data_IF_787499712410
#
_entry.id   IF_787499712410
#
_cell.length_a   1.000
_cell.length_b   1.000
_cell.length_c   1.000
_cell.angle_alpha   90.00
_cell.angle_beta   90.00
_cell.angle_gamma   90.00
#
_symmetry.space_group_name_H-M   'P 1'
#
loop_
_entity.id
_entity.type
_entity.pdbx_description
1 polymer ?
#
# COMPACT_ATOMS: atom_id res chain seq x y z
N UNK A 1 -85.30 -27.61 -29.86
CA UNK A 1 -84.10 -28.78 -29.51
C UNK A 1 -83.31 -27.86 -30.49
N UNK A 2 -82.22 -28.22 -29.30
CA UNK A 2 -81.70 -29.08 -28.25
C UNK A 2 -80.81 -28.38 -27.37
N UNK A 3 -80.72 -28.89 -26.21
CA UNK A 3 -79.87 -28.83 -24.72
C UNK A 3 -78.43 -27.67 -25.10
N UNK A 4 -78.57 -27.13 -23.81
CA UNK A 4 -77.58 -26.33 -23.49
C UNK A 4 -76.76 -27.40 -22.17
N UNK A 5 -75.51 -27.57 -22.02
CA UNK A 5 -74.96 -28.14 -20.89
C UNK A 5 -74.28 -26.89 -20.22
N UNK A 6 -74.78 -26.68 -18.88
CA UNK A 6 -73.61 -25.60 -17.64
C UNK A 6 -72.42 -26.30 -17.70
N UNK A 7 -71.67 -25.91 -17.44
CA UNK A 7 -70.11 -25.89 -16.79
C UNK A 7 -69.90 -24.81 -16.52
N UNK A 8 -69.61 -25.31 -14.91
CA UNK A 8 -68.84 -24.45 -13.51
C UNK A 8 -67.62 -23.79 -13.93
N UNK A 9 -67.80 -22.40 -13.29
CA UNK A 9 -66.77 -21.90 -13.60
C UNK A 9 -65.96 -22.16 -12.07
N UNK A 10 -64.95 -22.68 -12.47
CA UNK A 10 -63.67 -22.83 -11.43
C UNK A 10 -63.28 -21.17 -11.76
N UNK A 11 -62.75 -20.58 -10.32
CA UNK A 11 -62.02 -19.51 -10.56
C UNK A 11 -60.92 -19.48 -10.41
N UNK A 12 -60.07 -19.46 -11.65
CA UNK A 12 -58.40 -18.96 -11.69
C UNK A 12 -58.60 -17.71 -11.01
N UNK A 13 -57.46 -17.70 -9.74
CA UNK A 13 -57.36 -16.31 -9.54
C UNK A 13 -56.18 -16.41 -10.55
N UNK A 14 -56.16 -14.73 -11.04
CA UNK A 14 -55.19 -14.04 -12.19
C UNK A 14 -54.11 -14.10 -11.15
N UNK A 15 -52.52 -14.57 -11.79
CA UNK A 15 -51.70 -14.22 -11.07
C UNK A 15 -51.47 -13.19 -10.51
N UNK A 16 -51.16 -12.60 -9.15
CA UNK A 16 -50.86 -11.10 -8.72
C UNK A 16 -49.99 -10.63 -9.54
N UNK A 17 -50.01 -9.69 -10.42
CA UNK A 17 -48.82 -8.67 -10.83
C UNK A 17 -48.27 -8.75 -9.85
N UNK A 18 -46.66 -9.20 -10.05
CA UNK A 18 -45.34 -8.73 -9.33
C UNK A 18 -45.33 -7.94 -9.20
N UNK A 19 -45.26 -7.12 -8.05
CA UNK A 19 -44.97 -5.75 -7.97
C UNK A 19 -43.62 -5.78 -8.77
N UNK A 20 -43.71 -4.49 -9.77
CA UNK A 20 -42.57 -4.00 -10.11
C UNK A 20 -41.34 -3.97 -8.83
N UNK A 21 -40.39 -4.70 -8.72
CA UNK A 21 -39.55 -4.40 -7.70
C UNK A 21 -39.09 -3.28 -8.15
N UNK A 22 -39.55 -2.04 -7.56
CA UNK A 22 -39.08 -1.20 -7.09
C UNK A 22 -37.91 -0.89 -6.65
N UNK A 23 -36.75 0.01 -6.92
CA UNK A 23 -35.34 -0.18 -6.70
C UNK A 23 -35.08 0.39 -5.56
N UNK A 24 -36.22 -0.19 -4.59
CA UNK A 24 -36.30 -0.17 -2.96
C UNK A 24 -35.33 -0.31 -2.39
N UNK A 25 -34.27 0.71 -1.35
CA UNK A 25 -34.27 0.73 -0.22
C UNK A 25 -34.68 -0.43 0.58
N UNK A 26 -33.49 -1.94 0.16
CA UNK A 26 -33.57 -3.33 0.91
C UNK A 26 -33.95 -2.76 2.39
N UNK A 27 -34.75 -3.11 3.09
CA UNK A 27 -35.27 -2.52 4.64
C UNK A 27 -34.81 -3.70 5.31
N UNK A 28 -35.09 -5.10 5.02
CA UNK A 28 -34.63 -6.04 5.59
C UNK A 28 -33.55 -6.14 6.30
N UNK A 29 -33.73 -5.91 7.83
CA UNK A 29 -32.97 -6.19 8.72
C UNK A 29 -31.98 -7.88 8.84
N UNK A 30 -30.90 -8.02 8.26
CA UNK A 30 -30.22 -9.28 8.16
C UNK A 30 -29.48 -10.04 9.44
N UNK A 31 -30.30 -10.77 10.46
CA UNK A 31 -29.77 -11.51 11.51
C UNK A 31 -28.17 -11.94 11.08
N UNK A 32 -27.31 -12.34 12.67
CA UNK A 32 -26.22 -12.20 12.51
C UNK A 32 -25.71 -13.86 12.40
N UNK A 33 -26.56 -14.74 11.81
CA UNK A 33 -26.55 -16.03 11.02
C UNK A 33 -27.01 -15.83 9.57
N UNK A 34 -27.77 -14.93 8.85
CA UNK A 34 -27.79 -14.73 7.56
C UNK A 34 -26.68 -13.89 7.33
N UNK A 35 -26.10 -12.89 7.71
CA UNK A 35 -24.88 -11.89 7.48
C UNK A 35 -23.44 -13.32 7.67
N UNK A 36 -23.39 -14.29 8.61
CA UNK A 36 -22.13 -15.10 8.41
C UNK A 36 -22.49 -16.27 7.13
N UNK A 37 -23.81 -16.52 7.18
CA UNK A 37 -24.28 -17.50 5.90
C UNK A 37 -23.45 -16.98 4.50
N UNK A 38 -24.32 -15.50 4.30
CA UNK A 38 -23.88 -15.25 3.62
C UNK A 38 -22.09 -14.79 2.96
N UNK A 39 -21.72 -14.49 3.85
CA UNK A 39 -19.52 -14.35 4.13
C UNK A 39 -19.50 -15.55 3.68
N UNK A 40 -19.84 -17.13 4.45
CA UNK A 40 -19.55 -18.31 3.88
C UNK A 40 -20.08 -18.56 2.54
N UNK A 41 -21.10 -17.94 1.95
CA UNK A 41 -21.60 -18.04 0.58
C UNK A 41 -20.45 -17.96 -0.24
N UNK A 42 -20.25 -16.08 -0.27
CA UNK A 42 -18.96 -15.19 -0.80
C UNK A 42 -17.46 -16.14 -1.13
N UNK A 43 -17.44 -16.81 0.54
CA UNK A 43 -15.91 -17.80 0.40
C UNK A 43 -15.96 -18.94 -0.54
N UNK A 44 -17.19 -19.35 -0.54
CA UNK A 44 -17.74 -20.80 -1.45
C UNK A 44 -17.49 -19.85 -2.50
N UNK A 45 -18.13 -19.05 -3.07
CA UNK A 45 -17.85 -18.55 -4.27
C UNK A 45 -16.97 -17.84 -5.15
N UNK A 46 -15.29 -18.19 -4.08
CA UNK A 46 -14.18 -17.79 -4.77
C UNK A 46 -13.58 -16.78 -4.12
N UNK A 47 -14.60 -15.75 -3.23
CA UNK A 47 -14.14 -14.35 -3.25
C UNK A 47 -13.50 -14.35 -1.50
N UNK A 48 -12.34 -15.11 -1.42
CA UNK A 48 -11.50 -15.12 -0.21
C UNK A 48 -11.10 -13.83 -0.06
N UNK A 49 -11.21 -12.75 -0.28
CA UNK A 49 -10.34 -11.74 -0.09
C UNK A 49 -9.22 -11.70 0.77
N UNK A 50 -9.09 -11.17 1.89
CA UNK A 50 -7.92 -11.15 2.78
C UNK A 50 -7.75 -12.64 3.41
N UNK A 51 -8.50 -13.00 3.79
CA UNK A 51 -8.44 -14.15 4.55
C UNK A 51 -7.58 -14.86 4.33
N UNK A 52 -6.99 -15.52 3.23
CA UNK A 52 -5.75 -16.61 2.83
C UNK A 52 -4.71 -15.87 3.46
N UNK A 53 -4.19 -14.61 3.90
CA UNK A 53 -2.87 -13.78 3.90
C UNK A 53 -3.42 -13.86 5.34
N UNK A 54 -4.07 -13.73 5.89
CA UNK A 54 -4.87 -13.61 7.43
C UNK A 54 -4.38 -14.63 8.12
N UNK A 55 -4.69 -16.09 7.48
CA UNK A 55 -4.53 -17.64 8.34
C UNK A 55 -3.16 -17.83 7.80
N UNK A 56 -2.15 -17.69 6.45
CA UNK A 56 -0.72 -17.47 6.51
C UNK A 56 -0.26 -16.84 7.47
N UNK A 57 -1.07 -15.84 8.00
CA UNK A 57 0.01 -14.70 8.52
C UNK A 57 -0.11 -15.54 10.47
N UNK A 58 -1.01 -15.93 10.35
CA UNK A 58 -1.51 -16.32 11.67
C UNK A 58 -1.01 -17.83 12.07
N UNK A 59 -0.26 -18.62 10.94
CA UNK A 59 0.64 -19.72 11.14
C UNK A 59 1.67 -19.35 10.88
N UNK A 60 2.27 -18.26 9.94
CA UNK A 60 3.57 -18.27 10.31
C UNK A 60 4.08 -17.29 11.55
N UNK A 61 2.91 -16.73 12.65
CA UNK A 61 3.49 -16.55 13.67
C UNK A 61 3.33 -17.58 15.15
N UNK A 62 2.43 -18.72 14.71
CA UNK A 62 2.59 -19.99 15.18
C UNK A 62 4.16 -20.63 15.04
N UNK A 63 4.41 -20.56 13.92
CA UNK A 63 5.47 -21.70 13.75
C UNK A 63 6.74 -21.24 14.05
N UNK A 64 6.60 -19.43 13.73
CA UNK A 64 8.34 -19.09 14.62
C UNK A 64 8.36 -19.43 15.91
N UNK A 65 7.17 -18.72 16.29
CA UNK A 65 6.66 -18.61 17.84
C UNK A 65 7.39 -19.97 18.44
N UNK A 66 7.06 -21.00 17.66
CA UNK A 66 7.46 -21.86 18.00
C UNK A 66 8.72 -22.72 18.00
N UNK A 67 9.70 -22.01 17.15
CA UNK A 67 10.90 -21.79 16.81
C UNK A 67 11.77 -21.11 17.35
N UNK A 68 11.39 -19.98 17.82
CA UNK A 68 12.63 -18.88 18.57
C UNK A 68 11.58 -18.27 19.62
N UNK A 69 12.70 -18.76 21.02
CA UNK A 69 12.21 -17.96 21.87
C UNK A 69 11.66 -16.30 21.77
N UNK A 70 12.37 -15.93 20.90
CA UNK A 70 12.89 -13.82 21.05
C UNK A 70 11.97 -13.65 19.92
N UNK A 71 11.35 -14.40 19.29
CA UNK A 71 10.25 -13.71 18.14
C UNK A 71 8.84 -12.91 18.62
N UNK A 72 8.87 -13.45 19.75
CA UNK A 72 7.16 -12.55 20.33
C UNK A 72 8.10 -11.84 21.82
N UNK A 73 9.60 -11.60 21.55
CA UNK A 73 9.85 -10.69 22.57
C UNK A 73 9.28 -9.14 21.56
N UNK A 74 8.94 -8.44 22.65
CA UNK A 74 8.64 -7.02 22.71
C UNK A 74 9.72 -6.08 21.55
N UNK A 75 10.47 -6.16 21.84
CA UNK A 75 11.73 -5.88 20.88
C UNK A 75 11.92 -6.26 19.31
N UNK A 76 11.65 -7.61 19.41
CA UNK A 76 11.27 -8.16 18.21
C UNK A 76 10.03 -7.41 17.24
N UNK A 77 9.22 -7.58 18.35
CA UNK A 77 7.97 -6.87 17.44
C UNK A 77 7.85 -5.74 17.03
N UNK A 78 8.51 -4.79 17.70
CA UNK A 78 8.98 -3.43 17.54
C UNK A 78 9.96 -3.43 16.48
N UNK A 79 10.62 -4.71 16.12
CA UNK A 79 11.58 -4.27 14.93
C UNK A 79 11.28 -4.45 13.78
N UNK A 80 10.09 -5.65 13.78
CA UNK A 80 9.65 -6.67 12.72
C UNK A 80 8.93 -5.17 12.14
N UNK A 81 7.89 -4.42 12.74
CA UNK A 81 7.52 -3.13 12.45
C UNK A 81 8.17 -2.20 11.61
N UNK A 82 9.00 -2.11 12.64
CA UNK A 82 10.55 -0.96 11.73
C UNK A 82 10.74 -1.76 10.38
N UNK A 83 11.31 -2.79 10.53
CA UNK A 83 11.76 -3.47 9.15
C UNK A 83 10.87 -3.99 7.74
N UNK A 84 9.30 -3.88 8.08
CA UNK A 84 8.75 -4.16 7.34
C UNK A 84 7.79 -2.65 6.80
N UNK A 85 8.09 -1.68 7.28
CA UNK A 85 7.59 -0.32 6.93
C UNK A 85 8.10 0.24 5.45
N UNK A 86 9.09 -0.04 5.05
CA UNK A 86 9.71 0.31 4.15
C UNK A 86 9.01 -0.27 3.15
N UNK A 87 8.70 -1.17 2.89
CA UNK A 87 7.98 -2.56 1.76
C UNK A 87 6.77 -2.20 1.95
N UNK A 88 6.44 -2.13 2.86
CA UNK A 88 4.28 -2.05 3.10
C UNK A 88 4.23 -0.21 2.57
N UNK A 89 4.98 0.32 2.58
CA UNK A 89 4.79 1.72 2.26
C UNK A 89 4.97 1.49 0.23
N UNK A 90 5.56 0.88 0.28
CA UNK A 90 6.22 1.06 -1.34
C UNK A 90 5.05 0.03 -1.73
N UNK A 91 5.03 -1.27 -1.19
CA UNK A 91 3.63 -2.09 -1.81
C UNK A 91 2.11 -0.85 -1.20
N UNK A 92 1.95 -0.31 -0.76
CA UNK A 92 1.05 1.06 -0.72
C UNK A 92 0.58 1.39 -2.17
N UNK A 93 2.05 2.29 -2.22
CA UNK A 93 1.82 2.80 -3.55
C UNK A 93 1.73 1.35 -5.14
N UNK A 94 2.01 0.57 -5.34
CA UNK A 94 1.97 -0.38 -5.84
C UNK A 94 0.39 -0.90 -6.19
N UNK A 95 -0.22 -0.97 -4.93
CA UNK A 95 -1.68 -1.06 -5.18
C UNK A 95 -2.40 -0.27 -5.88
N UNK A 96 -1.76 1.12 -6.03
CA UNK A 96 -2.49 2.02 -7.43
C UNK A 96 -2.81 1.68 -8.59
N UNK A 97 -1.29 0.99 -8.84
CA UNK A 97 -0.86 0.67 -10.45
C UNK A 97 -1.72 -0.72 -10.52
N UNK A 98 -1.67 -1.44 -9.68
CA UNK A 98 -2.63 -2.83 -9.70
C UNK A 98 -3.91 -2.77 -9.92
N UNK A 99 -4.27 -1.70 -9.47
CA UNK A 99 -6.01 -1.39 -9.32
C UNK A 99 -5.90 -1.32 -10.94
N UNK A 100 -5.30 -0.92 -11.49
CA UNK A 100 -5.55 -0.09 -13.22
C UNK A 100 -5.60 -1.38 -13.60
N UNK A 101 -5.05 -2.72 -13.21
CA UNK A 101 -4.17 -3.92 -13.95
C UNK A 101 -2.76 -3.19 -14.83
N UNK A 102 -2.21 -2.60 -14.35
CA UNK A 102 -0.81 -2.22 -14.69
C UNK A 102 0.02 -2.87 -13.38
N UNK A 103 1.21 -2.89 -14.62
CA UNK A 103 2.49 -3.47 -13.63
C UNK A 103 3.78 -2.88 -13.27
N UNK A 104 4.19 -1.99 -11.89
CA UNK A 104 5.99 -1.20 -12.36
C UNK A 104 6.54 -1.92 -11.78
N UNK A 105 7.04 -2.58 -12.35
CA UNK A 105 8.41 -3.59 -11.46
C UNK A 105 10.10 -2.12 -11.74
N UNK A 106 9.83 -1.20 -12.02
CA UNK A 106 10.52 0.01 -11.48
C UNK A 106 10.43 0.25 -9.97
N UNK A 107 8.93 0.45 -9.40
CA UNK A 107 9.17 1.17 -8.05
C UNK A 107 10.21 0.83 -7.25
N UNK A 108 10.75 -0.41 -7.22
CA UNK A 108 11.84 -0.59 -6.32
C UNK A 108 13.20 -0.12 -7.01
N UNK A 109 13.79 0.14 -7.99
CA UNK A 109 15.19 0.79 -7.97
C UNK A 109 14.40 2.31 -8.48
N UNK A 110 13.37 2.80 -8.67
CA UNK A 110 13.36 4.24 -8.39
C UNK A 110 13.04 4.63 -7.21
N UNK A 111 12.44 3.89 -5.61
CA UNK A 111 12.97 4.29 -4.48
C UNK A 111 14.29 4.23 -3.99
N UNK A 112 15.24 3.55 -4.80
CA UNK A 112 16.96 3.34 -4.87
C UNK A 112 17.82 5.08 -5.30
N UNK A 113 16.63 5.29 -6.36
CA UNK A 113 17.19 6.68 -7.00
C UNK A 113 16.91 7.51 -6.24
N UNK A 114 15.33 8.04 -5.49
CA UNK A 114 15.29 8.79 -4.55
C UNK A 114 16.08 8.75 -3.07
N UNK A 115 16.22 7.61 -2.91
CA UNK A 115 17.47 7.52 -1.61
C UNK A 115 18.79 7.93 -2.19
N UNK A 116 19.05 7.52 -3.13
CA UNK A 116 20.21 7.85 -3.38
C UNK A 116 20.36 9.46 -3.53
N UNK A 117 19.55 9.80 -4.12
CA UNK A 117 19.61 11.84 -4.22
C UNK A 117 19.82 12.15 -2.97
N UNK A 118 18.77 11.54 -2.04
CA UNK A 118 18.81 12.19 -0.71
C UNK A 118 20.09 12.03 -0.22
N UNK A 119 20.37 10.87 0.10
CA UNK A 119 21.82 10.57 0.82
C UNK A 119 22.67 11.46 0.21
N UNK A 120 23.06 11.55 -1.13
CA UNK A 120 24.22 12.63 -1.69
C UNK A 120 23.94 14.14 -1.17
N UNK A 121 22.87 14.34 -1.33
CA UNK A 121 22.49 15.96 -0.95
C UNK A 121 23.20 15.92 0.81
N UNK A 122 22.38 15.42 1.51
CA UNK A 122 23.18 15.46 2.69
C UNK A 122 24.43 15.30 3.08
N UNK A 123 25.35 13.82 2.51
CA UNK A 123 26.57 13.60 2.67
C UNK A 123 27.47 14.77 1.88
N UNK A 124 26.85 15.62 0.90
CA UNK A 124 27.62 16.39 -0.34
C UNK A 124 27.38 17.68 0.39
N UNK A 125 26.49 17.89 1.42
CA UNK A 125 26.35 19.40 2.04
C UNK A 125 25.77 20.52 1.21
N UNK A 126 24.47 19.66 0.67
CA UNK A 126 23.92 20.28 -0.76
C UNK A 126 24.48 20.73 -2.17
N UNK A 127 25.79 20.47 -2.15
CA UNK A 127 26.44 20.41 -3.41
C UNK A 127 26.88 19.41 -4.63
N UNK A 128 25.31 19.28 -5.05
CA UNK A 128 25.10 18.19 -6.08
C UNK A 128 26.07 18.32 -7.16
N UNK A 129 26.87 19.50 -7.83
CA UNK A 129 27.25 19.35 -8.62
C UNK A 129 28.45 18.84 -8.57
N UNK A 130 29.31 18.91 -7.03
CA UNK A 130 30.56 18.24 -7.17
C UNK A 130 29.89 16.70 -6.70
N UNK A 131 28.95 16.81 -5.82
CA UNK A 131 28.42 15.37 -6.25
C UNK A 131 27.92 14.40 -7.34
N UNK A 132 28.07 14.74 -8.07
CA UNK A 132 27.24 14.23 -9.67
C UNK A 132 28.71 14.46 -10.53
N UNK A 133 29.41 15.68 -10.47
CA UNK A 133 30.37 16.00 -11.77
C UNK A 133 28.89 16.77 -12.77
N UNK A 134 29.66 17.46 -13.56
CA UNK A 134 28.89 18.18 -14.92
C UNK A 134 27.75 17.32 -15.42
N UNK A 135 28.27 16.65 -15.87
CA UNK A 135 27.08 15.73 -16.98
C UNK A 135 25.94 15.15 -15.61
N UNK A 136 26.13 14.36 -15.15
CA UNK A 136 25.20 13.95 -14.41
C UNK A 136 24.17 14.80 -13.81
N UNK A 137 25.03 15.85 -13.32
CA UNK A 137 24.15 17.04 -12.97
C UNK A 137 23.20 17.81 -14.07
N UNK A 138 23.58 17.83 -15.03
CA UNK A 138 22.69 18.56 -16.14
C UNK A 138 21.72 17.88 -16.26
N UNK A 139 22.15 16.27 -16.76
CA UNK A 139 21.13 15.43 -17.12
C UNK A 139 19.72 14.88 -15.82
N UNK A 140 20.57 15.01 -14.54
CA UNK A 140 19.36 15.31 -13.67
C UNK A 140 18.43 15.95 -13.48
N UNK A 141 19.29 17.56 -13.81
CA UNK A 141 18.32 18.80 -14.11
C UNK A 141 17.66 18.81 -15.34
N UNK A 142 17.81 18.28 -16.61
CA UNK A 142 16.79 17.89 -17.72
C UNK A 142 15.91 17.34 -17.10
N UNK A 143 16.36 16.23 -16.61
CA UNK A 143 15.48 14.74 -16.46
C UNK A 143 13.91 15.40 -15.53
N UNK A 144 14.63 15.87 -14.70
CA UNK A 144 13.12 16.91 -13.98
C UNK A 144 12.67 17.83 -14.64
N UNK A 145 13.21 18.53 -15.76
CA UNK A 145 12.34 19.64 -16.04
C UNK A 145 11.95 18.72 -17.22
N UNK A 146 11.86 17.87 -17.99
CA UNK A 146 10.75 16.77 -18.93
C UNK A 146 10.18 16.28 -18.10
N UNK A 147 10.08 15.85 -17.05
CA UNK A 147 9.22 15.23 -15.89
C UNK A 147 7.97 16.27 -15.53
N UNK A 148 8.49 17.23 -15.17
CA UNK A 148 7.42 18.65 -15.15
C UNK A 148 7.12 18.83 -16.29
N UNK A 149 7.30 18.82 -17.76
CA UNK A 149 6.72 19.61 -18.81
C UNK A 149 5.86 18.11 -18.89
N UNK A 150 6.16 16.84 -18.77
CA UNK A 150 5.43 15.88 -19.53
C UNK A 150 3.98 15.81 -18.71
N UNK A 151 4.04 15.84 -17.07
CA UNK A 151 3.15 16.20 -16.41
C UNK A 151 2.17 17.52 -17.03
N UNK A 152 2.59 18.61 -17.54
CA UNK A 152 1.90 19.37 -17.41
C UNK A 152 0.94 19.04 -18.73
N UNK A 153 1.96 18.40 -19.72
CA UNK A 153 0.83 18.05 -21.11
C UNK A 153 -0.40 17.35 -20.35
N UNK A 154 -0.60 16.36 -19.28
CA UNK A 154 -2.02 15.48 -18.84
C UNK A 154 -2.19 16.29 -17.82
N UNK A 155 -2.09 17.53 -17.21
CA UNK A 155 -2.38 18.40 -16.06
C UNK A 155 -2.47 17.95 -14.86
N UNK A 156 -1.30 16.88 -14.82
CA UNK A 156 -1.22 16.48 -13.53
C UNK A 156 -0.26 16.97 -12.32
N UNK A 157 -0.83 18.01 -11.65
CA UNK A 157 0.16 19.29 -11.10
C UNK A 157 0.93 18.59 -10.12
N UNK A 158 0.80 18.17 -9.18
CA UNK A 158 1.67 17.22 -8.46
C UNK A 158 3.35 17.09 -9.20
N UNK A 159 2.53 16.10 -10.37
CA UNK A 159 3.59 15.67 -11.53
C UNK A 159 4.52 16.99 -11.81
N UNK A 160 4.08 18.37 -12.17
CA UNK A 160 4.53 19.79 -12.25
C UNK A 160 5.10 20.12 -11.19
N UNK A 161 4.55 20.20 -9.56
CA UNK A 161 5.19 21.17 -8.84
C UNK A 161 6.56 20.68 -7.90
N UNK A 162 6.17 19.30 -8.13
CA UNK A 162 7.31 18.59 -7.30
C UNK A 162 8.70 18.77 -7.68
N UNK A 163 9.03 18.15 -8.81
CA UNK A 163 10.07 18.22 -9.85
C UNK A 163 10.57 19.52 -10.31
N UNK A 164 9.98 20.60 -9.86
CA UNK A 164 10.32 22.03 -10.00
C UNK A 164 10.50 22.21 -8.59
N UNK A 165 10.28 22.13 -7.49
CA UNK A 165 11.01 22.15 -6.43
C UNK A 165 12.17 21.67 -5.93
N UNK A 166 11.97 20.32 -6.43
CA UNK A 166 13.53 19.49 -6.46
C UNK A 166 14.54 20.25 -6.98
N UNK A 167 14.25 20.34 -8.56
CA UNK A 167 15.06 21.58 -9.41
C UNK A 167 15.52 22.75 -8.70
N UNK A 168 15.27 23.50 -7.84
CA UNK A 168 15.04 24.50 -7.32
C UNK A 168 16.20 24.28 -6.12
N UNK A 169 15.73 22.78 -5.07
CA UNK A 169 16.35 22.47 -4.21
C UNK A 169 18.40 22.77 -4.52
N UNK A 170 18.12 21.98 -5.69
CA UNK A 170 19.31 21.44 -6.69
C UNK A 170 19.92 22.54 -7.06
N UNK A 171 19.65 23.43 -7.92
CA UNK A 171 20.01 24.47 -8.19
C UNK A 171 20.66 25.63 -7.56
N UNK A 172 19.53 25.72 -6.45
CA UNK A 172 20.02 26.71 -5.40
C UNK A 172 21.39 26.11 -4.54
N UNK A 173 21.73 24.55 -4.36
CA UNK A 173 22.35 24.47 -3.31
C UNK A 173 21.99 24.93 -2.02
N UNK A 174 20.27 24.41 -1.70
CA UNK A 174 19.63 24.35 -0.25
C UNK A 174 20.92 23.84 0.87
N UNK A 175 20.83 24.30 1.94
CA UNK A 175 21.71 23.35 2.89
C UNK A 175 20.78 22.37 3.55
N UNK A 176 21.38 20.83 3.84
CA UNK A 176 21.19 20.14 4.08
C UNK A 176 20.06 20.23 5.54
N UNK A 177 19.10 19.58 5.19
CA UNK A 177 18.06 19.02 6.11
C UNK A 177 17.28 17.87 6.14
N UNK A 178 16.70 17.05 6.87
CA UNK A 178 16.22 15.99 7.04
C UNK A 178 14.63 16.32 6.11
N UNK A 179 14.45 17.70 6.75
CA UNK A 179 13.10 17.93 5.79
C UNK A 179 13.06 18.14 4.53
N UNK A 180 14.03 18.88 4.02
CA UNK A 180 14.78 18.96 2.78
C UNK A 180 15.07 17.74 1.65
N UNK A 181 15.60 17.05 2.60
CA UNK A 181 16.23 15.90 2.23
C UNK A 181 14.74 14.81 1.55
N UNK A 182 13.83 15.17 2.74
CA UNK A 182 12.93 13.87 2.80
C UNK A 182 11.80 14.29 1.44
N UNK A 183 12.07 15.91 0.79
CA UNK A 183 11.55 16.32 -0.13
C UNK A 183 12.02 15.84 -1.20
N UNK A 184 13.21 16.36 -1.15
CA UNK A 184 14.16 16.20 -2.37
C UNK A 184 13.95 14.51 -2.95
N UNK A 185 13.88 13.37 -1.92
CA UNK A 185 13.25 12.22 -2.35
C UNK A 185 11.94 12.14 -2.96
N UNK A 186 11.09 12.80 -2.78
CA UNK A 186 9.79 12.62 -2.77
C UNK A 186 9.62 13.44 -4.48
N UNK A 187 10.10 14.89 -4.54
CA UNK A 187 10.49 15.16 -6.08
C UNK A 187 11.18 14.55 -6.96
N UNK A 188 12.26 13.71 -6.64
CA UNK A 188 12.90 12.57 -7.54
C UNK A 188 11.83 11.84 -8.06
N UNK A 189 11.14 10.95 -6.56
CA UNK A 189 10.20 9.84 -7.03
C UNK A 189 9.00 9.91 -7.74
N UNK A 190 8.75 11.62 -7.70
CA UNK A 190 7.56 11.84 -8.79
C UNK A 190 8.00 12.34 -9.87
N UNK A 191 9.16 13.08 -10.42
CA UNK A 191 9.71 12.74 -11.22
C UNK A 191 9.63 11.77 -12.49
N UNK A 192 10.07 10.49 -11.54
CA UNK A 192 10.52 9.44 -12.48
C UNK A 192 9.20 8.68 -12.28
N UNK A 193 7.70 8.51 -11.68
CA UNK A 193 6.64 8.28 -11.97
C UNK A 193 5.82 9.44 -12.74
N UNK A 194 6.42 10.22 -13.40
CA UNK A 194 5.90 11.31 -14.54
C UNK A 194 7.16 10.94 -15.68
N UNK A 195 7.45 10.21 -15.59
CA UNK A 195 7.97 9.64 -17.12
C UNK A 195 7.58 8.13 -17.20
N UNK A 196 7.84 7.31 -16.33
CA UNK A 196 6.67 5.99 -16.55
C UNK A 196 5.63 6.36 -16.76
N UNK A 197 4.74 6.77 -16.21
CA UNK A 197 3.23 7.11 -16.38
C UNK A 197 3.03 7.76 -17.61
N UNK A 198 3.81 8.71 -18.06
CA UNK A 198 3.91 9.27 -20.00
C UNK A 198 3.82 8.53 -20.46
N UNK A 199 5.28 7.46 -20.56
CA UNK A 199 5.67 6.27 -21.46
C UNK A 199 3.86 5.19 -21.52
N UNK A 200 3.38 4.94 -20.36
CA UNK A 200 2.21 4.30 -20.44
C UNK A 200 1.18 4.62 -20.99
N UNK A 201 1.18 5.80 -20.40
CA UNK A 201 -0.35 6.18 -20.45
C UNK A 201 -0.56 6.70 -21.71
N UNK A 202 0.33 7.66 -22.54
CA UNK A 202 0.58 8.46 -23.79
C UNK A 202 0.96 8.15 -24.67
N UNK A 203 2.40 7.35 -24.53
CA UNK A 203 2.75 7.07 -25.81
C UNK A 203 2.08 5.56 -25.86
N UNK A 204 1.83 5.02 -24.99
CA UNK A 204 0.72 3.52 -24.98
C UNK A 204 1.66 2.32 -25.25
N UNK A 205 3.18 2.37 -24.55
CA UNK A 205 3.66 1.20 -24.45
C UNK A 205 3.34 0.39 -23.20
N UNK A 206 3.46 -0.87 -23.32
CA UNK A 206 2.87 -1.91 -22.37
C UNK A 206 3.34 -1.83 -20.82
N UNK A 207 2.93 -1.31 -19.96
CA UNK A 207 3.45 -1.14 -18.63
C UNK A 207 4.48 -1.59 -18.42
N UNK A 208 4.12 -3.11 -18.37
CA UNK A 208 5.72 -4.39 -18.15
C UNK A 208 7.00 -3.73 -18.39
N UNK A 209 6.81 -3.54 -20.17
CA UNK A 209 7.65 -3.49 -20.85
C UNK A 209 8.50 -2.22 -20.92
N UNK A 210 7.85 -1.14 -20.07
CA UNK A 210 8.81 0.71 -19.71
C UNK A 210 9.06 -0.04 -18.20
N UNK A 211 8.36 -0.14 -17.84
CA UNK A 211 8.78 -0.47 -16.33
C UNK A 211 10.21 -1.57 -15.78
N UNK A 212 10.48 -2.95 -16.65
CA UNK A 212 11.33 -3.81 -16.95
C UNK A 212 12.67 -3.13 -17.39
N UNK A 213 12.40 -1.91 -18.55
CA UNK A 213 13.52 -1.00 -18.79
C UNK A 213 13.80 -0.20 -18.11
N UNK A 214 12.61 0.48 -17.27
CA UNK A 214 13.53 1.50 -16.25
C UNK A 214 13.81 0.75 -15.08
N UNK A 215 13.39 -0.44 -14.65
CA UNK A 215 14.43 -1.24 -13.63
C UNK A 215 15.44 -1.28 -13.52
N UNK A 216 16.02 -1.96 -14.81
CA UNK A 216 17.63 -1.81 -15.12
C UNK A 216 18.10 -0.37 -15.36
N UNK A 217 17.80 0.66 -15.71
CA UNK A 217 17.69 1.78 -15.90
C UNK A 217 18.18 2.52 -14.69
N UNK A 218 17.25 2.61 -13.49
CA UNK A 218 17.30 3.15 -13.12
C UNK A 218 18.39 2.55 -11.13
N UNK A 219 18.58 0.92 -11.86
CA UNK A 219 19.66 0.41 -11.12
C UNK A 219 20.87 1.01 -11.56
N UNK A 220 21.04 0.82 -12.62
CA UNK A 220 22.31 1.76 -12.96
C UNK A 220 22.85 3.13 -12.51
N UNK A 221 21.22 3.90 -12.53
CA UNK A 221 21.06 5.21 -12.03
C UNK A 221 21.58 5.44 -10.68
N UNK A 222 21.13 4.57 -9.82
CA UNK A 222 21.77 4.04 -8.28
C UNK A 222 23.08 3.62 -7.93
N UNK A 223 23.81 2.89 -9.02
CA UNK A 223 25.42 2.79 -8.87
C UNK A 223 26.03 3.57 -9.55
N UNK A 224 25.79 4.76 -10.18
CA UNK A 224 26.31 5.38 -10.76
C UNK A 224 26.64 6.78 -9.60
N UNK A 225 25.29 7.20 -9.07
CA UNK A 225 25.38 8.03 -7.63
C UNK A 225 25.96 7.97 -6.37
N UNK A 226 26.03 6.30 -6.24
CA UNK A 226 26.58 5.88 -4.87
C UNK A 226 28.15 5.30 -5.33
N UNK A 227 28.46 4.88 -6.59
CA UNK A 227 29.47 4.25 -6.85
C UNK A 227 30.10 3.08 -6.27
N UNK A 228 30.70 2.27 -6.98
CA UNK A 228 31.04 1.11 -6.54
C UNK A 228 31.58 0.91 -5.38
N UNK A 229 31.04 -0.15 -4.03
CA UNK A 229 32.05 -0.73 -2.97
C UNK A 229 31.73 0.66 -1.63
N UNK A 230 30.56 1.75 -2.10
CA UNK A 230 30.54 2.42 -0.46
C UNK A 230 28.98 2.08 -0.59
N UNK A 231 28.81 2.82 0.85
CA UNK A 231 27.62 3.12 1.50
C UNK A 231 27.66 4.87 1.88
N UNK A 232 26.11 5.02 1.31
CA UNK A 232 26.29 6.65 1.63
C UNK A 232 25.32 7.07 3.37
N UNK A 233 25.88 6.97 4.81
CA UNK A 233 25.59 7.32 5.61
C UNK A 233 24.68 8.06 6.26
N UNK A 234 23.33 8.03 6.22
CA UNK A 234 22.05 8.65 6.74
C UNK A 234 21.81 8.90 8.46
N UNK A 235 22.70 7.41 8.89
CA UNK A 235 22.38 8.03 10.41
C UNK A 235 22.96 9.15 11.30
N UNK A 236 24.16 9.86 10.35
CA UNK A 236 24.45 11.01 11.15
C UNK A 236 23.50 12.16 11.33
N UNK A 237 22.45 12.11 10.62
CA UNK A 237 21.41 12.82 10.74
C UNK A 237 20.24 12.08 11.79
N UNK A 238 20.14 13.21 13.05
CA UNK A 238 18.92 12.06 13.82
C UNK A 238 17.58 12.06 13.52
N UNK A 239 17.13 13.25 12.71
CA UNK A 239 15.58 12.66 12.54
C UNK A 239 15.41 11.91 11.11
N UNK A 240 16.59 11.88 9.86
CA UNK A 240 16.10 11.20 9.27
C UNK A 240 16.41 9.55 9.95
N UNK A 241 17.74 9.25 10.77
CA UNK A 241 18.05 8.42 11.65
C UNK A 241 16.29 7.79 12.09
N UNK A 242 16.38 8.51 13.26
CA UNK A 242 14.29 8.23 14.14
C UNK A 242 13.61 8.08 13.32
N UNK A 243 13.19 8.21 11.64
CA UNK A 243 11.75 8.10 10.85
C UNK A 243 12.19 6.70 11.46
N UNK A 244 12.83 5.74 11.51
CA UNK A 244 12.24 4.49 11.53
C UNK A 244 12.94 3.55 12.63
N UNK A 245 13.97 4.54 13.30
CA UNK A 245 14.25 3.73 14.85
C UNK A 245 14.06 4.40 16.29
N UNK A 246 13.33 5.82 15.87
CA UNK A 246 12.65 6.33 16.90
C UNK A 246 11.49 6.26 17.49
N UNK A 247 11.04 5.78 18.51
CA UNK A 247 9.59 6.16 19.20
C UNK A 247 8.96 7.16 19.86
N UNK A 248 7.74 6.80 19.79
CA UNK A 248 6.84 8.32 20.16
C UNK A 248 7.16 8.06 21.69
N UNK A 249 6.78 9.36 22.59
CA UNK A 249 6.89 9.07 23.93
C UNK A 249 5.54 8.19 24.72
N UNK A 250 5.25 8.02 25.59
CA UNK A 250 4.36 6.94 26.26
C UNK A 250 2.85 8.13 25.84
N UNK A 251 3.11 8.91 26.43
CA UNK A 251 1.71 9.83 26.14
C UNK A 251 1.09 10.36 24.98
N UNK A 252 2.60 10.40 23.90
CA UNK A 252 2.01 10.28 22.13
C UNK A 252 1.72 8.67 21.99
N UNK A 253 1.85 8.03 22.20
CA UNK A 253 1.27 6.25 21.75
C UNK A 253 0.16 6.44 22.05
N UNK A 254 -0.40 6.60 23.88
CA UNK A 254 -1.81 6.52 23.64
C UNK A 254 -2.55 7.47 23.11
N UNK A 255 -2.07 8.68 22.83
CA UNK A 255 -2.28 9.66 21.96
C UNK A 255 -3.19 9.19 20.26
N UNK A 256 -2.00 9.07 19.92
CA UNK A 256 -2.25 8.13 18.71
C UNK A 256 -2.98 7.03 18.43
N UNK A 257 -3.00 6.04 19.56
CA UNK A 257 -3.97 4.90 19.84
C UNK A 257 -5.47 5.80 20.50
N UNK A 258 -5.68 6.66 20.53
CA UNK A 258 -7.42 7.13 20.76
C UNK A 258 -7.43 7.88 19.78
N UNK A 259 -6.90 8.37 18.42
CA UNK A 259 -7.02 8.62 17.04
C UNK A 259 -7.48 8.07 16.55
N UNK A 260 -6.89 6.72 16.59
CA UNK A 260 -6.63 5.76 15.17
C UNK A 260 -7.59 4.84 15.30
N UNK A 261 -7.40 4.11 17.09
CA UNK A 261 -8.76 3.37 17.08
C UNK A 261 -9.95 4.09 17.54
N UNK A 262 -9.79 5.34 18.38
CA UNK A 262 -11.14 5.99 18.74
C UNK A 262 -11.69 7.01 17.60
N UNK A 263 -10.91 7.37 16.67
CA UNK A 263 -11.47 7.37 15.36
C UNK A 263 -11.98 6.72 14.59
N UNK A 264 -11.53 5.55 14.10
CA UNK A 264 -11.88 4.57 13.85
C UNK A 264 -13.86 4.11 14.34
N UNK A 265 -13.42 3.87 15.70
CA UNK A 265 -14.90 3.43 16.23
C UNK A 265 -15.91 4.35 15.96
N UNK A 266 -15.18 5.94 16.24
CA UNK A 266 -16.57 6.89 16.17
C UNK A 266 -17.00 6.87 14.97
N UNK A 267 -16.07 6.76 13.92
CA UNK A 267 -16.51 6.34 12.01
C UNK A 267 -17.51 5.42 12.45
N UNK A 268 -17.20 4.34 12.52
CA UNK A 268 -17.63 2.91 12.11
C UNK A 268 -19.18 3.17 12.72
N UNK A 269 -19.28 3.30 14.32
CA UNK A 269 -20.53 3.64 15.32
C UNK A 269 -21.29 4.93 14.55
N UNK A 270 -20.53 5.82 14.28
CA UNK A 270 -21.80 6.84 13.69
C UNK A 270 -22.26 6.86 12.52
N UNK A 271 -21.96 5.97 11.49
CA UNK A 271 -22.22 5.61 10.42
C UNK A 271 -23.41 4.48 10.65
N UNK A 272 -23.31 3.68 11.51
CA UNK A 272 -24.04 2.84 11.82
C UNK A 272 -25.44 3.18 12.32
N UNK A 273 -25.31 4.10 13.55
CA UNK A 273 -26.03 4.38 14.24
C UNK A 273 -27.18 5.69 13.34
N UNK A 274 -26.23 6.21 12.47
CA UNK A 274 -26.78 7.30 11.50
C UNK A 274 -27.70 6.87 10.71
N UNK A 275 -26.89 5.28 10.34
CA UNK A 275 -27.91 4.16 9.12
C UNK A 275 -29.09 4.04 10.09
N UNK A 276 -29.64 3.35 10.88
CA UNK A 276 -30.20 3.34 11.86
C UNK A 276 -31.54 4.24 12.38
N UNK A 277 -31.11 5.27 12.47
CA UNK A 277 -32.09 6.37 12.85
C UNK A 277 -32.78 6.83 11.41
N UNK A 278 -32.25 6.66 10.36
CA UNK A 278 -32.65 6.56 8.85
C UNK A 278 -33.50 5.81 8.14
N UNK A 279 -34.04 4.63 9.15
CA UNK A 279 -34.27 3.47 8.78
C UNK A 279 -34.17 2.74 7.81
N UNK A 280 -32.21 2.48 7.54
CA UNK A 280 -31.76 2.10 6.36
C UNK A 280 -30.94 0.96 6.80
N UNK A 281 -31.41 -0.47 5.80
CA UNK A 281 -30.70 -1.32 6.26
C UNK A 281 -29.15 -0.93 6.81
N UNK A 282 -28.49 -1.80 7.78
CA UNK A 282 -27.61 -1.79 8.58
C UNK A 282 -27.07 -3.58 8.75
N UNK A 283 -25.90 -3.64 9.28
CA UNK A 283 -25.19 -4.82 9.55
C UNK A 283 -26.07 -5.24 10.97
N UNK A 284 -25.93 -5.89 11.63
CA UNK A 284 -26.52 -6.11 13.10
C UNK A 284 -25.80 -5.72 13.74
N UNK A 285 -25.71 -4.93 14.96
CA UNK A 285 -25.17 -3.84 15.99
C UNK A 285 -24.24 -4.78 16.76
N UNK A 286 -24.77 -5.97 17.54
CA UNK A 286 -23.96 -6.99 17.91
C UNK A 286 -22.54 -7.56 17.46
N UNK A 287 -22.63 -7.31 15.53
CA UNK A 287 -21.62 -7.82 14.84
C UNK A 287 -20.65 -6.30 14.54
N UNK A 288 -21.34 -5.20 14.33
CA UNK A 288 -20.56 -3.67 14.27
C UNK A 288 -19.38 -3.40 16.03
N UNK A 289 -20.44 -3.58 17.14
CA UNK A 289 -19.80 -3.67 18.28
C UNK A 289 -18.75 -4.57 18.71
N UNK A 290 -18.77 -5.88 18.05
CA UNK A 290 -17.79 -7.23 18.29
C UNK A 290 -16.87 -6.14 17.66
N UNK A 291 -16.60 -6.40 15.99
CA UNK A 291 -15.58 -5.73 15.28
C UNK A 291 -15.11 -4.33 15.71
N UNK A 292 -15.60 -3.40 16.44
CA UNK A 292 -14.81 -2.13 17.04
C UNK A 292 -14.34 -2.59 18.08
N UNK A 293 -14.88 -3.21 18.92
CA UNK A 293 -14.48 -3.73 20.12
C UNK A 293 -13.28 -4.71 19.96
N UNK A 294 -12.97 -5.83 18.97
CA UNK A 294 -12.02 -6.25 18.67
C UNK A 294 -10.71 -5.36 18.30
N UNK A 295 -11.18 -4.78 17.43
CA UNK A 295 -9.42 -3.35 17.14
C UNK A 295 -9.62 -2.62 18.09
N UNK A 296 -10.04 -2.11 19.07
CA UNK A 296 -10.13 -1.10 20.15
C UNK A 296 -8.79 -1.84 21.39
N UNK A 297 -9.59 -3.09 21.44
CA UNK A 297 -8.93 -4.27 22.79
C UNK A 297 -7.63 -4.44 22.19
N UNK A 298 -7.36 -4.92 20.96
CA UNK A 298 -6.00 -5.74 20.41
C UNK A 298 -5.16 -4.11 20.14
N UNK A 299 -5.58 -2.87 19.65
CA UNK A 299 -4.51 -1.63 19.83
C UNK A 299 -4.77 -1.11 20.47
N UNK A 300 -5.23 -1.63 22.23
CA UNK A 300 -4.92 -0.70 23.21
C UNK A 300 -3.83 -1.82 23.92
N UNK A 301 -4.00 -2.93 23.56
CA UNK A 301 -3.20 -3.81 24.14
C UNK A 301 -1.86 -3.97 23.68
N UNK A 302 -1.62 -3.57 22.29
CA UNK A 302 -0.21 -3.01 21.41
C UNK A 302 0.14 -1.97 21.46
N UNK A 303 -0.47 -1.13 22.09
CA UNK A 303 0.17 -0.20 22.49
C UNK A 303 0.56 0.26 24.13
N UNK A 304 -0.20 -0.77 25.06
CA UNK A 304 0.10 -1.35 26.32
C UNK A 304 1.71 -2.09 26.03
N UNK A 305 1.96 -2.97 25.64
CA UNK A 305 2.84 -3.71 25.65
C UNK A 305 3.94 -2.70 24.68
N UNK A 306 3.66 -2.10 23.90
CA UNK A 306 4.55 -1.06 23.51
C UNK A 306 5.57 0.06 24.00
N UNK A 307 4.54 0.72 25.15
CA UNK A 307 4.74 1.08 26.03
C UNK A 307 5.68 0.91 27.35
N UNK A 308 5.82 -0.79 27.45
CA UNK A 308 6.74 -1.38 28.26
C UNK A 308 8.25 -0.83 27.67
N UNK A 309 9.15 -1.12 28.84
CA UNK A 309 10.33 -0.61 28.57
C UNK A 309 10.82 -2.35 27.56
N UNK A 310 11.56 -2.23 26.86
CA UNK A 310 11.82 -3.43 25.96
C UNK A 310 13.55 -3.69 25.39
N UNK A 311 14.22 -2.39 26.10
CA UNK A 311 15.85 -2.66 26.02
C UNK A 311 16.48 -3.67 26.48
N UNK A 312 17.35 -4.78 25.53
CA UNK A 312 18.14 -5.37 26.33
C UNK A 312 19.19 -5.13 27.67
N UNK A 313 19.53 -3.95 27.19
CA UNK A 313 20.64 -3.09 28.37
C UNK A 313 20.16 -2.50 29.28
N UNK A 314 20.04 -2.65 30.68
CA UNK A 314 19.11 -1.85 31.94
C UNK A 314 19.19 -0.41 31.94
N UNK A 315 20.71 -0.18 31.41
CA UNK A 315 21.24 1.38 30.94
C UNK A 315 20.42 2.47 30.27
N UNK A 316 19.64 1.57 29.27
CA UNK A 316 18.93 2.29 28.10
C UNK A 316 17.31 1.88 28.19
N UNK A 317 16.23 2.59 28.22
CA UNK A 317 15.15 2.81 28.02
C UNK A 317 14.45 2.77 26.59
N UNK A 318 13.88 1.91 26.32
CA UNK A 318 13.48 1.86 25.06
C UNK A 318 11.75 1.61 25.00
N UNK A 319 10.72 3.06 24.73
CA UNK A 319 9.33 3.12 25.58
C UNK A 319 8.52 3.96 24.13
N UNK A 320 7.50 2.93 23.80
CA UNK A 320 6.04 3.77 23.43
C UNK A 320 6.49 3.70 21.36
N UNK A 321 5.28 3.83 21.09
CA UNK A 321 5.23 2.58 19.83
C UNK A 321 6.08 3.66 18.69
N UNK A 322 6.72 2.51 17.63
CA UNK A 322 7.74 3.13 16.85
C UNK A 322 7.38 3.76 15.90
N UNK A 323 7.83 5.11 15.21
CA UNK A 323 7.46 6.55 14.22
C UNK A 323 6.68 5.67 12.99
N UNK A 324 6.89 4.51 12.80
CA UNK A 324 6.76 4.33 11.62
C UNK A 324 5.30 3.60 11.44
N UNK A 325 4.78 3.57 12.60
CA UNK A 325 3.33 3.25 12.46
C UNK A 325 2.39 4.36 12.21
N UNK A 326 2.36 5.61 13.08
CA UNK A 326 1.86 6.61 12.27
C UNK A 326 1.93 7.12 11.51
N UNK A 327 3.50 6.61 10.55
CA UNK A 327 3.43 7.08 9.20
C UNK A 327 2.68 6.27 8.25
N UNK A 328 2.67 4.93 8.26
CA UNK A 328 1.65 3.85 7.89
C UNK A 328 0.82 3.74 8.08
N UNK A 329 -0.06 4.39 9.34
CA UNK A 329 -1.48 5.11 9.77
C UNK A 329 -1.83 5.77 9.05
N UNK A 330 -1.14 6.82 8.84
CA UNK A 330 -1.28 8.12 7.87
C UNK A 330 -1.73 8.06 6.56
N UNK A 331 -0.29 7.20 5.70
CA UNK A 331 -0.09 6.65 4.44
C UNK A 331 -1.94 5.45 4.07
N UNK A 332 -1.94 5.02 4.92
CA UNK A 332 -3.65 3.94 5.16
C UNK A 332 -4.74 4.53 4.98
N UNK A 333 -4.80 5.82 5.75
CA UNK A 333 -5.55 6.39 5.87
C UNK A 333 -6.16 7.16 5.09
N UNK A 334 -4.96 7.92 4.47
CA UNK A 334 -4.80 9.01 2.98
C UNK A 334 -5.33 8.19 1.83
N UNK A 335 -4.47 7.10 1.74
CA UNK A 335 -4.88 6.74 0.45
C UNK A 335 -6.27 6.10 0.43
N UNK A 336 -6.58 5.29 1.43
CA UNK A 336 -7.81 4.73 1.56
C UNK A 336 -8.70 5.62 1.68
N UNK A 337 -8.94 6.80 2.14
CA UNK A 337 -9.96 8.13 1.44
C UNK A 337 -10.03 8.34 0.35
N UNK A 338 -8.66 8.63 -0.25
CA UNK A 338 -8.49 8.71 -1.65
C UNK A 338 -9.39 7.67 -2.73
N UNK A 339 -8.96 6.77 -2.13
CA UNK A 339 -9.90 5.19 -3.13
C UNK A 339 -11.59 5.18 -3.23
N UNK A 340 -11.27 4.91 -1.65
CA UNK A 340 -12.83 4.74 -1.41
C UNK A 340 -13.97 5.66 -1.06
N UNK A 341 -13.84 7.22 -0.97
CA UNK A 341 -14.26 8.66 -0.75
C UNK A 341 -14.11 9.60 -1.89
N UNK A 342 -13.62 9.15 -3.01
CA UNK A 342 -13.40 10.36 -3.73
C UNK A 342 -13.90 9.82 -5.35
N UNK A 343 -13.67 10.95 -6.35
CA UNK A 343 -14.54 10.74 -7.58
C UNK A 343 -13.02 9.93 -8.48
N UNK A 344 -11.75 10.46 -7.97
CA UNK A 344 -10.54 10.16 -8.64
C UNK A 344 -10.64 8.40 -7.77
N UNK A 345 -10.58 7.84 -7.05
CA UNK A 345 -10.51 6.55 -6.08
C UNK A 345 -11.70 5.61 -7.07
N UNK A 346 -13.13 6.30 -7.43
CA UNK A 346 -14.09 5.68 -8.41
C UNK A 346 -13.26 5.30 -9.50
N UNK A 347 -12.79 6.36 -10.56
CA UNK A 347 -12.70 6.39 -11.84
C UNK A 347 -11.18 5.78 -12.05
N UNK A 348 -9.99 5.43 -10.98
CA UNK A 348 -9.19 3.92 -10.70
C UNK A 348 -9.97 3.15 -10.74
N UNK A 349 -10.87 2.33 -10.01
CA UNK A 349 -11.53 0.88 -10.09
C UNK A 349 -12.46 1.02 -11.08
N UNK A 350 -12.81 2.40 -12.02
CA UNK A 350 -13.39 2.16 -13.64
C UNK A 350 -12.85 1.80 -14.55
N UNK A 351 -11.37 2.38 -14.19
CA UNK A 351 -10.41 2.25 -15.61
C UNK A 351 -9.84 1.20 -15.64
N UNK A 352 -9.53 0.37 -13.95
CA UNK A 352 -8.90 -0.73 -13.85
C UNK A 352 -10.13 -2.18 -14.19
N UNK A 353 -11.31 -2.26 -14.36
CA UNK A 353 -12.38 -3.04 -14.66
C UNK A 353 -12.47 -3.20 -16.03
N UNK A 354 -13.02 -1.69 -16.81
CA UNK A 354 -12.74 -2.00 -17.86
C UNK A 354 -12.44 -0.49 -18.40
N UNK A 355 -11.02 -0.10 -19.19
CA UNK A 355 -10.49 0.99 -19.60
C UNK A 355 -11.52 1.62 -20.68
N UNK A 356 -12.09 0.72 -21.37
CA UNK A 356 -12.82 0.97 -22.76
C UNK A 356 -14.16 1.75 -22.45
N UNK A 357 -14.68 0.96 -21.40
CA UNK A 357 -16.08 1.71 -20.90
C UNK A 357 -15.69 2.81 -20.52
N UNK A 358 -14.88 2.87 -19.48
CA UNK A 358 -14.43 3.88 -18.65
C UNK A 358 -14.32 5.38 -19.55
N UNK A 359 -13.23 4.87 -20.97
CA UNK A 359 -13.73 6.01 -21.76
C UNK A 359 -14.61 6.66 -22.14
N UNK A 360 -15.91 5.59 -22.90
CA UNK A 360 -16.81 5.80 -23.18
C UNK A 360 -17.54 6.49 -22.42
N UNK A 361 -17.78 6.42 -20.59
CA UNK A 361 -18.09 6.97 -19.93
C UNK A 361 -17.78 8.50 -19.59
N UNK A 362 -16.59 9.22 -20.34
CA UNK A 362 -16.28 10.48 -20.70
C UNK A 362 -14.86 10.50 -18.76
N UNK A 363 -14.44 9.22 -19.03
CA UNK A 363 -13.13 9.17 -18.04
C UNK A 363 -11.99 9.05 -19.01
N UNK A 364 -10.98 10.41 -18.53
CA UNK A 364 -9.36 10.48 -18.81
C UNK A 364 -8.57 9.27 -18.58
N UNK A 365 -8.67 8.19 -19.58
CA UNK A 365 -8.04 7.08 -19.05
C UNK A 365 -6.51 7.34 -19.09
N UNK A 366 -5.92 8.10 -19.91
CA UNK A 366 -4.42 8.43 -20.11
C UNK A 366 -4.57 8.91 -19.09
N UNK A 367 -4.86 10.35 -18.16
CA UNK A 367 -4.90 11.05 -17.12
C UNK A 367 -4.43 10.18 -15.77
N UNK A 368 -5.82 9.47 -15.54
CA UNK A 368 -5.71 8.39 -14.36
C UNK A 368 -4.33 7.47 -14.59
N UNK A 369 -3.91 6.95 -15.80
CA UNK A 369 -3.13 5.95 -15.61
C UNK A 369 -1.82 6.87 -15.13
N UNK A 370 -1.64 7.71 -16.05
CA UNK A 370 0.09 8.58 -15.44
C UNK A 370 -0.52 8.85 -14.09
N UNK A 371 -1.22 10.07 -13.52
CA UNK A 371 -1.19 10.39 -12.10
C UNK A 371 -1.35 8.97 -11.18
N UNK A 372 -1.76 7.76 -11.78
CA UNK A 372 -1.79 6.45 -10.83
C UNK A 372 0.26 6.08 -10.47
N UNK A 373 0.94 6.28 -11.91
CA UNK A 373 2.46 5.87 -11.90
C UNK A 373 2.93 7.12 -10.96
N UNK A 374 2.54 8.04 -11.17
CA UNK A 374 3.00 9.50 -10.33
C UNK A 374 2.97 9.53 -9.02
N UNK A 375 1.77 8.68 -8.28
CA UNK A 375 1.25 8.45 -6.95
C UNK A 375 2.15 7.65 -6.65
N UNK A 376 2.62 6.24 -7.00
CA UNK A 376 3.15 5.24 -6.59
C UNK A 376 4.88 5.33 -6.61
N UNK A 377 5.51 5.90 -7.52
CA UNK A 377 6.63 6.41 -7.55
C UNK A 377 6.84 7.29 -6.32
N UNK A 378 6.18 8.54 -5.96
CA UNK A 378 5.88 8.84 -5.02
C UNK A 378 6.08 8.40 -3.85
N UNK A 379 4.84 7.50 -3.55
CA UNK A 379 4.76 6.77 -2.27
C UNK A 379 6.03 5.74 -2.15
N UNK A 380 6.50 5.45 -2.89
CA UNK A 380 8.10 4.34 -3.04
C UNK A 380 8.72 5.27 -2.65
N UNK A 381 9.06 6.57 -3.05
CA UNK A 381 9.94 7.22 -2.25
C UNK A 381 10.13 7.55 -1.15
N UNK A 382 8.31 7.67 -0.22
CA UNK A 382 8.39 7.59 1.19
C UNK A 382 8.62 6.55 2.08
N UNK A 383 8.98 5.35 1.07
CA UNK A 383 9.05 3.53 1.56
C UNK A 383 10.41 3.80 1.71
N UNK A 384 11.42 4.41 0.67
CA UNK A 384 12.60 4.66 0.40
C UNK A 384 13.41 5.34 1.75
N UNK A 385 12.80 6.59 1.82
CA UNK A 385 13.44 7.29 2.92
C UNK A 385 13.14 6.12 4.31
N UNK A 386 12.15 5.78 5.03
CA UNK A 386 11.90 4.95 6.22
C UNK A 386 12.44 3.70 5.75
N UNK A 387 13.03 2.95 4.26
CA UNK A 387 14.01 1.83 4.51
C UNK A 387 15.58 2.08 4.67
N UNK A 388 15.73 3.43 4.22
CA UNK A 388 17.03 3.89 4.51
C UNK A 388 17.11 4.57 5.66
N UNK A 389 16.39 5.18 6.54
CA UNK A 389 16.33 5.23 7.91
C UNK A 389 16.75 4.34 8.54
N UNK A 390 15.71 2.88 8.34
CA UNK A 390 15.76 1.85 8.97
C UNK A 390 17.39 1.30 9.20
N UNK A 391 18.16 1.16 7.86
CA UNK A 391 19.34 0.62 7.67
C UNK A 391 20.64 1.53 8.13
N UNK A 392 20.29 2.83 7.83
CA UNK A 392 21.15 3.87 8.44
C UNK A 392 21.98 4.26 7.27
N UNK A 393 21.69 4.04 5.76
CA UNK A 393 22.81 4.36 4.86
C UNK A 393 22.34 3.64 3.47
N UNK A 394 22.48 4.20 2.72
CA UNK A 394 22.19 3.96 1.44
C UNK A 394 22.95 3.01 0.61
N UNK A 395 23.15 1.94 -0.65
CA UNK A 395 24.04 1.33 -0.75
C UNK A 395 23.63 1.21 -2.27
N UNK A 396 24.21 0.59 -2.90
CA UNK A 396 24.74 0.42 -4.27
C UNK A 396 23.27 -0.08 -5.39
N UNK A 397 23.26 -0.79 -4.20
CA UNK A 397 21.88 -1.79 -4.33
C UNK A 397 20.30 -1.57 -4.04
N UNK A 398 20.34 -0.45 -3.28
CA UNK A 398 18.80 0.25 -2.82
C UNK A 398 18.06 0.25 -3.43
N UNK A 399 16.70 -0.53 -2.84
CA UNK A 399 15.74 -0.53 -4.01
C UNK A 399 15.79 -1.63 -5.11
N UNK A 400 17.03 -1.84 -5.36
CA UNK A 400 17.40 -3.40 -5.93
C UNK A 400 16.75 -4.90 -5.28
N UNK A 401 16.92 -5.57 -5.69
CA UNK A 401 16.96 -7.06 -5.60
C UNK A 401 15.75 -7.71 -5.02
N UNK A 402 15.58 -7.86 -3.83
CA UNK A 402 14.44 -8.01 -3.62
C UNK A 402 13.45 -7.70 -3.09
N UNK A 403 13.48 -6.05 -3.00
CA UNK A 403 13.02 -5.01 -2.79
C UNK A 403 11.12 -4.74 -3.10
N UNK A 404 11.53 -4.92 -4.77
CA UNK A 404 10.49 -4.97 -5.85
C UNK A 404 9.60 -6.27 -5.60
N UNK A 405 10.37 -7.69 -5.30
CA UNK A 405 9.48 -8.51 -5.31
C UNK A 405 8.85 -8.76 -4.13
N UNK A 406 9.31 -7.94 -3.08
CA UNK A 406 8.79 -7.98 -1.64
C UNK A 406 7.19 -7.22 -1.83
N UNK A 407 7.56 -6.01 -2.47
CA UNK A 407 6.92 -4.98 -2.23
C UNK A 407 5.60 -5.56 -3.18
N UNK A 408 5.68 -6.41 -4.61
CA UNK A 408 4.45 -6.58 -5.04
C UNK A 408 4.23 -7.62 -4.33
N UNK A 409 4.90 -8.78 -3.88
CA UNK A 409 4.67 -9.56 -3.11
C UNK A 409 3.83 -9.42 -1.72
N UNK A 410 3.80 -8.08 -1.60
CA UNK A 410 3.09 -7.97 -0.16
C UNK A 410 1.70 -7.35 -0.57
N UNK A 411 1.34 -6.88 -1.92
CA UNK A 411 0.48 -6.38 -2.32
C UNK A 411 -0.70 -7.34 -2.40
N UNK A 412 -0.20 -8.39 -3.35
CA UNK A 412 -0.56 -9.74 -3.97
C UNK A 412 -1.35 -10.27 -3.11
N UNK A 413 -0.13 -11.13 -2.06
CA UNK A 413 -0.64 -12.45 -0.47
C UNK A 413 -1.46 -11.00 -0.14
N UNK A 414 -1.44 -10.06 0.41
CA UNK A 414 -2.59 -9.41 1.21
C UNK A 414 -3.97 -9.20 0.15
N UNK A 415 -3.92 -9.64 -0.96
CA UNK A 415 -5.44 -9.83 -1.64
C UNK A 415 -5.96 -8.50 -2.86
N UNK A 416 -4.74 -7.97 -3.37
CA UNK A 416 -5.12 -7.02 -4.38
C UNK A 416 -4.44 -7.82 -6.08
N UNK A 417 -5.22 -7.72 -6.98
CA UNK A 417 -5.49 -8.54 -7.76
C UNK A 417 -4.46 -8.33 -8.94
N UNK A 418 -3.40 -8.58 -9.20
CA UNK A 418 -3.05 -8.50 -10.94
C UNK A 418 -3.40 -8.28 -12.13
N UNK A 419 -4.73 -8.48 -12.06
CA UNK A 419 -5.68 -8.70 -13.34
C UNK A 419 -6.30 -6.94 -13.51
N UNK A 420 -6.34 -6.44 -12.72
CA UNK A 420 -6.99 -4.71 -12.13
C UNK A 420 -8.32 -5.03 -11.16
N UNK A 421 -8.86 -3.90 -11.31
CA UNK A 421 -10.78 -3.63 -10.57
C UNK A 421 -10.82 -4.15 -9.29
N UNK A 422 -9.82 -4.65 -8.15
CA UNK A 422 -10.13 -5.28 -7.34
C UNK A 422 -8.84 -5.09 -6.21
N UNK A 423 -8.86 -4.59 -4.79
CA UNK A 423 -7.74 -4.69 -3.94
C UNK A 423 -8.09 -3.22 -3.32
N UNK A 424 -7.31 -3.53 -1.93
CA UNK A 424 -7.75 -2.02 -1.03
C UNK A 424 -6.19 -2.12 -0.43
N UNK A 425 -5.83 -0.44 -0.01
CA UNK A 425 -4.69 0.01 0.63
C UNK A 425 -4.28 -1.26 1.80
N UNK A 426 -4.99 -1.52 2.50
CA UNK A 426 -5.02 -2.35 3.84
C UNK A 426 -4.30 -3.76 3.61
N UNK A 427 -4.82 -4.33 2.25
CA UNK A 427 -3.72 -5.26 1.17
C UNK A 427 -2.59 -4.72 1.64
N UNK A 428 -2.31 -4.22 1.00
CA UNK A 428 -0.51 -3.74 1.04
C UNK A 428 0.12 -4.07 2.42
N UNK A 429 -0.69 -3.76 3.51
CA UNK A 429 -0.65 -3.69 5.26
C UNK A 429 -0.65 -5.66 5.70
N UNK A 430 -1.28 -5.64 5.30
CA UNK A 430 -1.26 -7.58 5.88
C UNK A 430 -0.48 -7.77 4.85
N UNK A 431 -0.38 -8.01 3.66
CA UNK A 431 0.60 -8.72 3.04
C UNK A 431 2.31 -8.42 3.32
N UNK A 432 2.00 -7.39 3.26
CA UNK A 432 3.65 -6.74 4.27
C UNK A 432 4.13 -7.81 5.54
N UNK A 433 3.28 -7.29 6.30
CA UNK A 433 3.31 -7.90 7.84
C UNK A 433 3.95 -9.71 7.15
N UNK A 434 2.87 -10.32 6.43
CA UNK A 434 3.23 -12.22 6.11
C UNK A 434 5.00 -11.71 5.78
N UNK A 435 5.40 -11.05 4.65
CA UNK A 435 6.69 -10.51 4.47
C UNK A 435 7.63 -10.50 5.01
N UNK A 436 7.21 -9.45 6.21
CA UNK A 436 8.24 -9.12 7.39
C UNK A 436 8.12 -10.19 8.20
N UNK A 437 7.42 -11.21 8.98
CA UNK A 437 7.40 -11.79 9.29
C UNK A 437 8.18 -13.01 9.19
N UNK A 438 8.19 -13.47 7.41
CA UNK A 438 9.09 -14.59 6.73
C UNK A 438 10.91 -13.82 6.94
N UNK A 439 10.67 -12.48 6.53
CA UNK A 439 12.07 -12.12 7.01
C UNK A 439 12.88 -12.43 7.94
N UNK A 440 12.23 -11.83 9.08
CA UNK A 440 12.53 -11.66 9.98
C UNK A 440 12.58 -12.88 11.05
N UNK A 441 11.34 -13.57 11.07
CA UNK A 441 11.85 -15.43 11.36
C UNK A 441 12.84 -15.66 11.14
N UNK A 442 12.91 -15.80 9.80
CA UNK A 442 14.10 -16.99 9.23
C UNK A 442 15.76 -16.31 9.54
N UNK A 443 15.39 -14.75 9.64
CA UNK A 443 16.85 -14.25 10.12
C UNK A 443 16.69 -13.97 11.81
N UNK A 444 16.18 -14.42 12.22
CA UNK A 444 16.19 -15.37 13.76
C UNK A 444 17.21 -16.55 13.72
N UNK A 445 15.87 -17.72 12.54
CA UNK A 445 16.71 -18.48 13.04
C UNK A 445 18.24 -18.49 12.13
N UNK A 446 18.85 -17.70 11.87
CA UNK A 446 20.19 -17.52 11.23
C UNK A 446 20.07 -18.00 9.70
N UNK A 447 19.02 -18.28 9.25
CA UNK A 447 18.77 -18.84 7.24
C UNK A 447 19.49 -17.76 6.60
N UNK A 448 20.04 -18.51 5.39
CA UNK A 448 21.21 -17.91 4.96
C UNK A 448 19.98 -16.80 4.09
N UNK A 449 20.65 -15.73 3.44
CA UNK A 449 19.40 -15.05 2.75
C UNK A 449 19.12 -15.83 1.41
N UNK A 450 19.50 -16.78 0.73
CA UNK A 450 19.35 -17.74 -0.50
C UNK A 450 17.84 -18.29 -0.01
N UNK A 451 17.36 -18.80 1.22
CA UNK A 451 16.86 -19.50 1.94
C UNK A 451 15.44 -18.68 2.15
N UNK A 452 15.85 -17.23 2.30
CA UNK A 452 14.51 -16.32 2.73
C UNK A 452 14.24 -15.88 1.23
N UNK A 453 14.98 -15.69 0.21
CA UNK A 453 14.65 -15.18 -1.07
C UNK A 453 13.77 -16.76 -1.54
N UNK A 454 14.05 -17.99 -1.27
CA UNK A 454 13.53 -19.04 -2.39
C UNK A 454 11.95 -19.57 -1.30
N UNK A 455 12.33 -19.13 -0.22
CA UNK A 455 10.52 -19.32 0.71
C UNK A 455 9.88 -18.30 0.39
N UNK A 456 10.39 -17.45 0.06
CA UNK A 456 9.62 -15.92 -0.69
C UNK A 456 9.27 -15.72 -1.51
N UNK A 457 9.32 -16.18 -2.20
CA UNK A 457 9.56 -16.49 -3.86
C UNK A 457 8.19 -17.76 -3.80
N UNK A 458 8.49 -18.63 -3.25
CA UNK A 458 7.24 -19.69 -2.82
C UNK A 458 5.99 -19.23 -2.30
N UNK A 459 5.81 -18.62 -0.99
CA UNK A 459 4.96 -17.85 -1.02
C UNK A 459 4.23 -16.75 -1.87
N UNK A 460 5.12 -16.35 -2.22
CA UNK A 460 4.56 -15.60 -3.37
C UNK A 460 3.67 -15.97 -4.55
N UNK A 461 4.62 -17.24 -5.19
CA UNK A 461 3.78 -18.50 -6.09
C UNK A 461 2.46 -18.88 -5.65
N UNK A 462 2.52 -19.46 -4.16
CA UNK A 462 1.42 -19.57 -3.36
C UNK A 462 -0.09 -18.79 -3.67
N UNK A 463 0.58 -17.18 -3.45
CA UNK A 463 -0.77 -16.15 -3.39
C UNK A 463 -1.09 -15.72 -4.87
N UNK A 464 0.14 -15.80 -5.87
CA UNK A 464 -0.57 -15.59 -7.55
C UNK A 464 -1.24 -16.84 -7.88
N UNK A 465 -1.13 -18.15 -7.04
CA UNK A 465 -1.85 -19.16 -7.49
C UNK A 465 -3.48 -19.30 -6.97
N UNK A 466 -3.61 -18.50 -5.66
CA UNK A 466 -4.69 -18.56 -5.32
C UNK A 466 -5.73 -17.64 -5.86
N UNK A 467 -4.81 -16.54 -6.37
CA UNK A 467 -5.96 -15.77 -6.54
C UNK A 467 -6.29 -16.12 -7.94
N UNK A 468 -5.53 -16.86 -9.13
CA UNK A 468 -5.81 -17.22 -9.83
C UNK A 468 -6.96 -18.53 -10.19
N UNK A 469 -6.88 -19.10 -9.28
CA UNK A 469 -7.75 -20.14 -8.99
C UNK A 469 -9.56 -19.68 -8.06
N UNK A 470 -9.22 -18.59 -7.77
CA UNK A 470 -10.46 -18.08 -7.46
C UNK A 470 -11.03 -17.26 -8.34
N UNK A 471 -10.00 -16.50 -9.48
CA UNK A 471 -11.23 -15.63 -10.77
C UNK A 471 -11.70 -17.15 -11.80
N UNK A 472 -10.89 -18.06 -11.86
CA UNK A 472 -11.74 -18.86 -12.36
C UNK A 472 -12.66 -19.76 -12.38
N UNK A 473 -13.56 -19.96 -10.43
CA UNK A 473 -14.26 -20.15 -9.97
C UNK A 473 -15.58 -19.28 -9.97
N UNK A 474 -14.86 -17.57 -9.66
CA UNK A 474 -16.05 -16.64 -9.72
C UNK A 474 -16.50 -16.26 -11.35
N UNK A 475 -16.06 -16.73 -11.97
CA UNK A 475 -15.92 -16.97 -13.88
C UNK A 475 -16.95 -18.01 -14.45
N UNK A 476 -16.85 -19.01 -13.36
CA UNK A 476 -17.65 -20.06 -13.77
C UNK A 476 -19.18 -20.35 -13.20
N UNK A 477 -19.34 -19.61 -12.00
CA UNK A 477 -20.66 -19.08 -11.14
C UNK A 477 -21.42 -18.00 -11.85
#
# INVERSE_FOLDING_TARGET
MTDTPTTGTTGEKAPESGAISDFGIDTTSKSAGEALREYWAKVRGGDFGSLPALLGLFVLVIFFSAQSETFLTLGNISNLLAQGAGIVIIAMGLVFVLLLGEIDLSAGTASGVAASVMALHLVKSGNMLSAFGDGVFYITCAFMVIAAVLSGLLRIWPGVVLPVVGLVIILIGVPPNAWVEMLLALCIGTSIGSLTGYLVAKVGIPSFVVTLALFLAWGGVVLKYIGQGGTLPIRNDKVLFNVANGNLSILNSWILFLLAAGGYAAVVLGRHFARLRKGLVAQPTPLVLIKVGVVVVLSAAATFLLTQNRAVNPTVTILGVPYVVPIVLVLLTLGTFVLDRTSYGRHIYAVGGNAEAARRAGINVAQIRMSVFVIASSVAALGAIVYSSKVGSVAPDSGGGNTLLFAVGAAVIGGTSLFGGKGRLRDAVIGGAVIAIISNGLGLLKQEAAVVSIVTGLVLLLAASVDALSRRRSAAS
#
